data_IF_491756578409
#
_entry.id   IF_491756578409
#
_cell.length_a   1.000
_cell.length_b   1.000
_cell.length_c   1.000
_cell.angle_alpha   90.00
_cell.angle_beta   90.00
_cell.angle_gamma   90.00
#
_symmetry.space_group_name_H-M   'P 1'
#
loop_
_entity.id
_entity.type
_entity.pdbx_description
1 polymer ?
#
# COMPACT_ATOMS: atom_id res chain seq x y z
N UNK A 1 17.26 12.71 9.21
CA UNK A 1 16.49 11.82 8.92
C UNK A 1 16.09 11.89 7.80
N UNK A 2 15.93 10.64 6.82
CA UNK A 2 14.58 11.36 5.93
C UNK A 2 13.54 11.55 6.28
N UNK A 3 12.55 12.49 5.52
CA UNK A 3 11.59 12.67 5.82
C UNK A 3 10.84 12.63 4.41
N UNK A 4 9.21 11.97 4.29
CA UNK A 4 8.39 12.57 3.28
C UNK A 4 8.76 13.68 2.76
N UNK A 5 8.52 13.91 1.44
CA UNK A 5 8.50 14.95 0.90
C UNK A 5 6.67 15.68 1.03
N UNK A 6 6.72 17.01 1.51
CA UNK A 6 5.96 17.95 1.94
C UNK A 6 5.38 19.01 0.92
N UNK A 7 4.07 18.66 0.39
CA UNK A 7 3.56 19.19 -0.37
C UNK A 7 2.25 19.66 0.05
N UNK A 8 1.65 21.23 -0.39
CA UNK A 8 0.62 21.83 0.14
C UNK A 8 -0.51 21.66 -1.20
N UNK A 9 -1.45 20.92 -0.43
CA UNK A 9 -3.24 21.46 -1.53
C UNK A 9 -3.48 22.60 -2.07
N UNK A 10 -3.60 22.81 -3.34
CA UNK A 10 -4.10 23.39 -4.18
C UNK A 10 -5.66 23.58 -4.44
N UNK A 11 -5.94 22.42 -5.00
CA UNK A 11 -7.35 22.01 -5.68
C UNK A 11 -7.95 20.64 -5.45
N UNK A 12 -8.84 20.18 -4.84
CA UNK A 12 -9.66 19.15 -4.87
C UNK A 12 -10.34 18.79 -5.88
N UNK A 13 -9.68 17.82 -6.73
CA UNK A 13 -10.71 17.88 -8.03
C UNK A 13 -11.16 16.94 -8.33
N UNK A 14 -11.23 15.32 -7.90
CA UNK A 14 -12.20 14.31 -7.50
C UNK A 14 -12.50 13.30 -6.53
N UNK A 15 -12.99 13.23 -6.25
CA UNK A 15 -13.35 12.39 -5.24
C UNK A 15 -13.24 10.59 -5.91
N UNK A 16 -12.30 9.84 -5.38
CA UNK A 16 -12.55 8.66 -5.71
C UNK A 16 -13.46 7.74 -4.90
N UNK A 17 -14.52 7.57 -4.93
CA UNK A 17 -15.30 6.19 -4.53
C UNK A 17 -15.11 4.74 -4.20
N UNK A 18 -13.99 5.19 -3.67
CA UNK A 18 -13.44 3.65 -2.58
C UNK A 18 -14.15 3.76 -1.72
N UNK A 19 -15.21 2.95 -1.47
CA UNK A 19 -15.58 2.37 -0.22
C UNK A 19 -16.01 3.41 1.18
N UNK A 20 -15.90 3.60 2.41
CA UNK A 20 -16.08 4.47 3.06
C UNK A 20 -14.99 5.80 3.35
N UNK A 21 -13.91 5.65 2.96
CA UNK A 21 -12.77 6.30 2.60
C UNK A 21 -12.55 7.50 2.25
N UNK A 22 -13.42 7.29 0.96
CA UNK A 22 -13.58 8.41 0.12
C UNK A 22 -12.46 9.27 -0.05
N UNK A 23 -11.03 8.43 -0.55
CA UNK A 23 -9.98 9.52 -1.46
C UNK A 23 -9.92 10.37 -2.43
N UNK A 24 -8.77 11.17 -2.99
CA UNK A 24 -9.06 12.12 -3.69
C UNK A 24 -7.95 12.20 -4.29
N UNK A 25 -8.19 12.85 -5.97
CA UNK A 25 -7.10 13.52 -6.54
C UNK A 25 -7.35 14.50 -6.23
N UNK A 26 -5.94 15.64 -5.90
CA UNK A 26 -5.66 16.33 -5.36
C UNK A 26 -4.86 16.83 -5.93
N UNK A 27 -4.75 18.27 -6.69
CA UNK A 27 -3.37 19.22 -7.28
C UNK A 27 -2.43 19.71 -6.15
N UNK A 28 -1.39 20.22 -6.29
CA UNK A 28 -0.40 20.86 -5.00
C UNK A 28 0.43 21.65 -5.85
N UNK A 29 1.65 22.21 -4.86
CA UNK A 29 1.93 23.53 -5.51
C UNK A 29 3.14 23.03 -6.03
N UNK A 30 3.69 21.76 -5.79
CA UNK A 30 5.10 21.08 -6.65
C UNK A 30 4.45 20.59 -8.09
N UNK A 31 2.98 21.46 -8.53
CA UNK A 31 3.02 20.90 -10.11
C UNK A 31 1.97 19.23 -10.12
N UNK A 32 2.32 18.55 -9.11
CA UNK A 32 1.91 17.11 -8.74
C UNK A 32 0.61 17.04 -8.59
N UNK A 33 0.27 15.90 -8.60
CA UNK A 33 -1.47 15.76 -8.70
C UNK A 33 -1.20 13.80 -7.70
N UNK A 34 -1.91 14.24 -6.59
CA UNK A 34 -1.61 12.76 -6.05
C UNK A 34 -3.39 12.49 -5.69
N UNK A 35 -3.29 11.28 -5.37
CA UNK A 35 -4.16 10.46 -4.32
C UNK A 35 -4.25 10.62 -3.45
N UNK A 36 -5.03 11.80 -2.14
CA UNK A 36 -4.93 11.79 -0.90
C UNK A 36 -5.92 11.38 0.13
N UNK A 37 -5.49 10.23 0.68
CA UNK A 37 -5.96 9.90 1.84
C UNK A 37 -6.30 10.65 3.12
N UNK A 38 -7.42 10.74 3.09
CA UNK A 38 -7.63 12.10 4.57
C UNK A 38 -7.66 10.95 5.91
N UNK A 39 -6.66 12.30 6.95
CA UNK A 39 -6.91 11.16 8.30
C UNK A 39 -7.84 11.62 9.02
N UNK A 40 -8.93 12.31 8.80
CA UNK A 40 -10.60 12.26 9.55
C UNK A 40 -10.92 11.41 8.77
N UNK A 41 -10.85 10.57 7.75
CA UNK A 41 -11.64 9.65 7.24
C UNK A 41 -12.27 8.14 8.21
N UNK A 42 -12.83 7.58 8.42
CA UNK A 42 -13.37 6.70 8.96
C UNK A 42 -12.42 5.14 9.47
N UNK A 43 -11.33 5.09 8.51
CA UNK A 43 -10.33 4.20 8.87
C UNK A 43 -8.75 4.63 9.72
N UNK A 44 -8.70 5.80 10.04
CA UNK A 44 -8.43 6.96 10.84
C UNK A 44 -6.93 7.01 10.62
N UNK A 45 -5.79 7.56 11.50
CA UNK A 45 -4.24 7.80 11.29
C UNK A 45 -3.76 6.02 10.81
N UNK A 46 -4.19 4.81 11.40
CA UNK A 46 -3.65 3.93 11.17
C UNK A 46 -3.22 3.25 9.99
N UNK A 47 -4.54 3.49 9.39
CA UNK A 47 -4.04 3.03 7.94
C UNK A 47 -3.43 4.07 7.17
N UNK A 48 -3.22 4.90 7.52
CA UNK A 48 -2.41 6.06 6.78
C UNK A 48 -0.97 5.65 7.47
N UNK A 49 -0.67 5.58 8.38
CA UNK A 49 0.92 4.74 9.36
C UNK A 49 0.99 3.43 7.93
N UNK A 50 -0.03 2.38 7.97
CA UNK A 50 0.54 1.50 7.58
C UNK A 50 0.70 1.39 6.01
N UNK A 51 -0.17 2.65 5.32
CA UNK A 51 0.56 2.80 3.93
C UNK A 51 1.39 3.37 3.92
N UNK A 52 2.18 4.12 4.61
CA UNK A 52 3.77 4.50 4.51
C UNK A 52 4.52 3.45 5.07
N UNK A 53 4.23 2.69 5.85
CA UNK A 53 5.36 1.59 6.71
C UNK A 53 5.42 0.68 5.56
N UNK A 54 4.38 0.29 5.03
CA UNK A 54 4.46 -0.83 3.83
C UNK A 54 4.91 -0.44 2.56
N UNK A 55 4.30 0.90 1.99
CA UNK A 55 4.43 1.27 1.00
C UNK A 55 6.20 1.51 0.67
N UNK A 56 6.72 2.26 2.29
CA UNK A 56 7.93 2.62 1.61
C UNK A 56 9.32 1.28 2.22
N UNK A 57 8.49 0.51 2.69
CA UNK A 57 9.16 -0.66 2.76
C UNK A 57 9.46 -1.29 1.34
N UNK A 58 8.28 -1.19 0.99
CA UNK A 58 7.88 -2.33 -0.59
C UNK A 58 8.98 -1.54 -1.66
N UNK A 59 9.21 -0.22 -1.54
CA UNK A 59 9.74 0.25 -2.21
C UNK A 59 11.25 -0.06 -2.52
N UNK A 60 11.56 -0.07 -1.16
CA UNK A 60 12.78 -0.37 -0.56
C UNK A 60 13.55 -1.64 -0.91
N UNK A 61 12.62 -2.42 -0.51
CA UNK A 61 12.50 -3.90 -1.07
C UNK A 61 12.19 -4.37 -2.97
N UNK A 62 12.53 -2.95 -3.60
CA UNK A 62 12.97 -2.71 -4.98
C UNK A 62 10.98 -3.23 -5.67
N UNK A 63 10.01 -3.32 -5.01
CA UNK A 63 8.57 -3.16 -5.28
C UNK A 63 8.08 -2.05 -5.97
N UNK A 64 7.50 -2.05 -6.31
CA UNK A 64 6.76 -0.62 -7.55
C UNK A 64 5.86 -0.49 -6.63
N UNK A 65 5.80 0.80 -5.56
CA UNK A 65 4.81 1.61 -5.79
C UNK A 65 4.91 3.06 -5.91
N UNK A 66 4.10 3.98 -5.80
CA UNK A 66 3.52 5.00 -6.65
C UNK A 66 4.73 5.75 -4.89
N UNK A 67 5.38 7.20 -5.43
CA UNK A 67 6.06 8.55 -4.57
C UNK A 67 4.74 8.54 -3.30
N UNK A 68 5.06 8.05 -2.42
CA UNK A 68 4.21 9.03 -0.94
C UNK A 68 5.11 10.24 -0.50
N UNK A 69 3.94 11.01 -0.50
CA UNK A 69 4.19 12.53 0.28
C UNK A 69 3.46 12.68 1.61
N UNK A 70 3.70 14.07 2.39
CA UNK A 70 2.58 14.47 3.04
C UNK A 70 2.20 15.41 2.05
N UNK A 71 0.91 15.40 2.96
CA UNK A 71 0.36 17.23 1.89
C UNK A 71 -0.44 17.55 3.17
N UNK A 72 -0.55 18.73 3.15
CA UNK A 72 -1.08 20.01 4.03
C UNK A 72 -2.16 20.45 3.39
N UNK A 73 -3.00 19.70 3.90
CA UNK A 73 -4.83 20.45 4.02
C UNK A 73 -5.04 21.70 4.49
N UNK A 74 -5.48 22.66 3.41
CA UNK A 74 -6.12 23.80 4.53
C UNK A 74 -7.38 23.26 4.45
N UNK A 75 -8.66 23.19 5.25
CA UNK A 75 -10.18 23.22 5.33
C UNK A 75 -10.64 24.05 4.37
N UNK A 76 -9.83 25.15 4.03
CA UNK A 76 -11.01 26.10 3.43
C UNK A 76 -11.08 25.61 2.31
N UNK A 77 -10.28 24.50 1.52
CA UNK A 77 -10.53 23.55 0.07
C UNK A 77 -11.75 22.82 -0.42
N UNK A 78 -12.09 23.03 1.06
CA UNK A 78 -13.87 22.26 1.55
C UNK A 78 -15.06 23.32 1.56
N UNK A 79 -14.71 24.20 1.17
CA UNK A 79 -16.11 25.24 1.99
C UNK A 79 -16.80 25.40 0.89
N UNK A 80 -16.65 24.88 -0.35
CA UNK A 80 -17.45 25.02 -1.63
C UNK A 80 -17.89 23.45 -2.40
N UNK A 81 -17.45 22.65 -1.36
CA UNK A 81 -17.57 21.18 -1.88
C UNK A 81 -19.23 21.03 -1.84
N UNK A 82 -20.11 20.74 -3.13
CA UNK A 82 -21.45 20.13 -2.73
C UNK A 82 -21.48 19.08 -2.07
N UNK A 83 -20.76 18.25 -2.14
CA UNK A 83 -20.98 16.74 -1.03
C UNK A 83 -20.79 16.86 0.44
N UNK A 84 -21.69 16.73 1.06
CA UNK A 84 -22.21 17.54 2.50
C UNK A 84 -20.62 16.14 3.04
N UNK A 85 -20.91 14.92 2.78
CA UNK A 85 -20.08 14.16 3.16
C UNK A 85 -18.48 14.04 3.04
N UNK A 86 -18.08 14.19 1.75
CA UNK A 86 -16.79 14.85 1.18
C UNK A 86 -16.59 16.15 2.22
N UNK A 87 -17.35 16.74 1.97
CA UNK A 87 -17.06 18.46 3.09
C UNK A 87 -16.59 18.36 4.82
N UNK A 88 -17.39 17.42 4.97
CA UNK A 88 -17.24 16.92 6.45
C UNK A 88 -16.24 16.41 7.00
N UNK A 89 -15.81 15.80 6.19
CA UNK A 89 -14.18 14.95 6.05
C UNK A 89 -12.81 15.78 5.84
N UNK A 90 -13.36 17.09 4.71
CA UNK A 90 -11.92 17.69 4.60
C UNK A 90 -12.01 19.09 5.99
N UNK A 91 -13.31 18.94 6.22
CA UNK A 91 -13.00 19.92 7.45
C UNK A 91 -12.45 19.07 9.00
N UNK A 92 -12.67 17.72 8.60
CA UNK A 92 -12.39 16.74 9.47
C UNK A 92 -10.58 16.38 9.70
N UNK A 93 -10.18 17.35 8.17
CA UNK A 93 -8.61 16.96 7.76
C UNK A 93 -7.82 17.45 8.11
N UNK A 94 -7.80 19.29 8.42
CA UNK A 94 -6.86 19.93 8.13
C UNK A 94 -5.17 19.50 9.00
N UNK A 95 -4.28 19.95 7.78
CA UNK A 95 -2.31 19.65 8.17
C UNK A 95 -2.48 18.61 7.47
N UNK A 96 -1.71 17.93 8.15
CA UNK A 96 -0.81 17.18 7.49
C UNK A 96 -1.84 15.64 7.06
N UNK A 97 -2.12 15.31 5.77
CA UNK A 97 -2.41 14.33 5.01
C UNK A 97 -1.75 13.21 4.21
N UNK A 98 -1.67 12.29 4.10
CA UNK A 98 -1.25 11.06 3.01
C UNK A 98 -1.33 11.43 1.41
N UNK A 99 -0.36 11.81 0.95
CA UNK A 99 -0.73 11.79 -0.54
C UNK A 99 0.38 10.36 -1.53
N UNK A 100 0.03 9.77 -2.46
CA UNK A 100 0.25 8.91 -3.31
C UNK A 100 0.44 9.90 -4.63
N UNK A 101 1.60 9.34 -5.18
CA UNK A 101 1.44 10.07 -6.58
C UNK A 101 0.18 9.07 -7.55
N UNK A 102 -0.47 10.33 -7.75
CA UNK A 102 -1.87 9.41 -9.39
C UNK A 102 -0.36 8.81 -10.27
N UNK A 103 -1.15 8.04 -10.78
CA UNK A 103 -0.56 7.32 -11.98
C UNK A 103 -1.62 7.81 -13.12
N UNK A 104 -1.47 8.72 -14.24
CA UNK A 104 -2.24 8.58 -15.12
C UNK A 104 -1.70 7.85 -16.09
N UNK A 105 -3.44 7.57 -16.45
CA UNK A 105 -3.80 6.80 -17.41
C UNK A 105 -2.98 5.00 -16.94
N UNK A 106 -3.65 4.67 -15.66
CA UNK A 106 -2.86 3.30 -15.10
C UNK A 106 -4.74 2.99 -15.26
N UNK A 107 -4.75 1.36 -15.59
CA UNK A 107 -5.33 0.32 -15.54
C UNK A 107 -4.99 -0.41 -14.32
N UNK A 108 -6.71 -0.37 -13.79
CA UNK A 108 -7.05 -1.77 -12.79
C UNK A 108 -6.23 -3.12 -13.29
N UNK A 109 -5.36 -3.82 -12.42
CA UNK A 109 -5.14 -5.04 -12.83
C UNK A 109 -6.13 -6.44 -12.22
N UNK A 110 -6.10 -7.11 -14.21
CA UNK A 110 -6.77 -8.14 -13.89
C UNK A 110 -6.21 -9.08 -14.10
N UNK A 111 -6.53 -10.19 -13.33
CA UNK A 111 -5.26 -11.86 -13.54
C UNK A 111 -6.02 -11.98 -14.31
N UNK A 112 -7.04 -12.01 -15.39
CA UNK A 112 -7.76 -12.70 -16.31
C UNK A 112 -6.83 -12.21 -17.67
N UNK A 113 -6.68 -11.00 -17.69
CA UNK A 113 -6.39 -10.07 -18.52
C UNK A 113 -4.32 -10.03 -18.61
N UNK A 114 -3.83 -9.73 -17.71
CA UNK A 114 -2.79 -9.87 -16.97
C UNK A 114 -1.72 -10.61 -17.01
N UNK A 115 -0.87 -11.18 -17.03
CA UNK A 115 -0.28 -12.35 -16.67
C UNK A 115 1.43 -11.83 -16.33
N UNK A 116 1.85 -11.60 -14.58
CA UNK A 116 2.80 -10.76 -14.20
C UNK A 116 4.14 -11.79 -14.33
N UNK A 117 5.20 -11.60 -14.22
CA UNK A 117 6.23 -12.27 -13.86
C UNK A 117 6.25 -13.29 -12.39
N UNK A 118 6.36 -14.46 -12.59
CA UNK A 118 6.64 -15.27 -11.46
C UNK A 118 6.85 -15.09 -10.30
N UNK A 119 8.29 -14.18 -10.71
CA UNK A 119 9.32 -13.83 -9.38
C UNK A 119 8.91 -12.53 -8.99
N UNK A 120 8.20 -11.61 -9.84
CA UNK A 120 7.38 -10.06 -8.94
C UNK A 120 6.08 -10.87 -8.61
N UNK A 121 5.24 -12.03 -8.69
CA UNK A 121 4.20 -11.93 -8.18
C UNK A 121 4.86 -13.44 -6.91
N UNK A 122 5.54 -13.79 -6.61
CA UNK A 122 6.06 -14.55 -5.53
C UNK A 122 6.71 -13.21 -4.63
N UNK A 123 7.51 -12.41 -5.02
CA UNK A 123 8.11 -11.14 -3.72
C UNK A 123 6.65 -10.25 -3.80
N UNK A 124 5.16 -10.10 -4.36
CA UNK A 124 4.33 -9.55 -3.57
C UNK A 124 3.53 -10.09 -2.83
N UNK A 125 3.63 -11.53 -2.88
CA UNK A 125 2.37 -12.71 -2.31
C UNK A 125 3.54 -12.53 -0.81
N UNK A 126 5.00 -12.94 -0.51
CA UNK A 126 5.52 -12.75 0.23
C UNK A 126 5.60 -11.71 0.67
N UNK A 127 5.83 -10.82 0.66
CA UNK A 127 5.23 -9.24 1.14
C UNK A 127 4.59 -8.73 1.75
N UNK A 128 3.28 -9.15 1.13
CA UNK A 128 1.78 -9.00 1.56
C UNK A 128 1.66 -10.27 2.49
N UNK A 129 1.95 -10.99 2.53
CA UNK A 129 2.00 -12.40 4.02
C UNK A 129 3.32 -11.67 4.80
N UNK A 130 4.10 -11.09 5.00
CA UNK A 130 5.04 -10.59 5.82
C UNK A 130 4.40 -9.50 6.51
N UNK A 131 3.69 -8.22 5.98
CA UNK A 131 3.02 -7.47 6.23
C UNK A 131 1.66 -7.75 6.92
N UNK A 132 1.00 -8.70 6.60
CA UNK A 132 -0.38 -9.13 7.10
C UNK A 132 -1.51 -8.31 6.41
N UNK A 133 -1.42 -8.08 5.06
CA UNK A 133 -2.26 -7.63 3.93
C UNK A 133 -3.24 -8.11 3.58
N UNK A 134 -4.62 -7.97 4.30
CA UNK A 134 -5.77 -8.89 3.51
C UNK A 134 -6.37 -8.47 2.75
N UNK A 135 -6.41 -7.30 2.03
CA UNK A 135 -7.13 -6.60 1.52
C UNK A 135 -6.34 -6.96 -0.29
N UNK A 136 -5.70 -7.22 -0.71
CA UNK A 136 -5.15 -7.88 -2.05
C UNK A 136 -5.86 -9.36 -2.03
N UNK A 137 -7.17 -8.99 -2.92
CA UNK A 137 -8.00 -10.06 -2.90
C UNK A 137 -8.16 -9.88 -4.93
N UNK A 138 -8.44 -11.22 -5.66
CA UNK A 138 -9.27 -11.22 -6.56
C UNK A 138 -10.07 -9.86 -7.42
N UNK A 139 -11.09 -10.05 -5.91
CA UNK A 139 -11.81 -9.28 -6.24
C UNK A 139 -11.90 -7.54 -5.84
N UNK A 140 -10.62 -6.70 -5.42
CA UNK A 140 -10.27 -5.95 -4.90
C UNK A 140 -8.56 -5.72 -5.37
N UNK A 141 -7.98 -6.36 -6.22
CA UNK A 141 -6.61 -6.52 -6.39
C UNK A 141 -5.27 -5.24 -6.16
N UNK A 142 -5.90 -3.65 -5.68
CA UNK A 142 -5.11 -3.09 -5.40
C UNK A 142 -3.86 -2.99 -6.32
N UNK A 143 -4.04 -3.09 -7.32
CA UNK A 143 -2.81 -3.17 -8.15
C UNK A 143 -3.28 -2.61 -9.53
N UNK A 144 -2.54 -1.70 -10.02
CA UNK A 144 -2.27 -1.21 -11.40
C UNK A 144 -1.22 -1.31 -12.42
N UNK A 145 -2.48 -1.61 -13.37
CA UNK A 145 -1.05 -1.27 -14.58
C UNK A 145 -0.99 -0.25 -15.11
N UNK A 146 0.92 0.36 -15.24
CA UNK A 146 0.83 1.54 -15.92
C UNK A 146 2.44 1.42 -16.17
N UNK A 147 2.27 1.55 -17.63
CA UNK A 147 3.53 1.75 -18.58
C UNK A 147 3.99 0.18 -19.04
N UNK A 148 2.84 -1.05 -18.47
CA UNK A 148 3.26 -2.06 -19.11
C UNK A 148 3.83 -3.00 -17.53
N UNK A 149 3.93 -2.63 -16.65
CA UNK A 149 4.81 -3.04 -15.16
C UNK A 149 3.47 -2.81 -14.46
N UNK A 150 3.31 -4.11 -13.50
CA UNK A 150 2.65 -3.94 -12.07
C UNK A 150 2.81 -3.16 -11.12
N UNK A 151 2.15 -1.85 -10.20
CA UNK A 151 2.63 -1.28 -9.15
C UNK A 151 1.44 -1.35 -8.24
N UNK A 152 2.00 -1.65 -7.13
CA UNK A 152 1.05 -1.73 -5.63
C UNK A 152 0.94 -0.46 -5.55
N UNK A 153 -0.69 -0.24 -5.03
CA UNK A 153 -0.95 0.25 -4.07
C UNK A 153 -2.08 0.05 -3.05
N UNK A 154 -2.19 0.79 -1.89
CA UNK A 154 -3.72 0.37 -1.28
C UNK A 154 -3.14 -0.51 0.05
N UNK A 155 -1.78 -0.26 0.82
CA UNK A 155 -1.77 -0.84 1.79
C UNK A 155 -2.29 -0.63 2.80
N UNK A 156 -3.36 0.26 2.62
CA UNK A 156 -4.11 0.78 4.35
C UNK A 156 -4.96 0.02 4.88
N UNK A 157 -4.63 -1.09 4.96
CA UNK A 157 -5.47 -2.38 5.40
C UNK A 157 -4.46 -3.75 5.78
N UNK A 158 -3.01 -3.40 5.86
CA UNK A 158 -1.50 -4.31 6.35
C UNK A 158 -1.93 -3.72 7.49
N UNK A 159 -0.90 -4.66 8.50
CA UNK A 159 -0.14 -4.22 9.82
C UNK A 159 -1.32 -4.71 10.70
N UNK A 160 -2.43 -5.23 10.33
CA UNK A 160 -3.44 -5.68 11.56
C UNK A 160 -3.07 -5.84 12.88
N UNK A 161 -2.29 -6.21 13.15
CA UNK A 161 -1.72 -6.49 14.69
C UNK A 161 -1.98 -5.09 15.18
N UNK A 162 -1.58 -3.70 14.81
CA UNK A 162 -1.97 -2.43 15.43
C UNK A 162 -3.14 -1.96 15.47
N UNK A 163 -4.75 -2.67 15.03
CA UNK A 163 -5.49 -2.75 16.08
C UNK A 163 -5.63 -3.33 17.51
N UNK A 164 -4.90 -4.52 17.53
CA UNK A 164 -5.24 -5.38 18.99
C UNK A 164 -3.45 -5.33 19.35
N UNK A 165 -2.80 -4.53 19.72
CA UNK A 165 -1.29 -4.36 20.36
C UNK A 165 -1.09 -5.39 21.89
N UNK A 166 -2.09 -5.28 22.63
CA UNK A 166 -1.72 -6.31 23.83
C UNK A 166 -2.01 -7.90 22.83
N UNK A 167 -2.15 -7.99 21.79
CA UNK A 167 -2.03 -9.75 21.18
C UNK A 167 -1.30 -9.59 19.80
N UNK A 168 -0.50 -8.54 19.85
CA UNK A 168 0.28 -8.13 18.55
C UNK A 168 1.14 -9.37 18.53
N UNK A 169 2.07 -9.83 19.70
CA UNK A 169 3.22 -11.14 19.95
C UNK A 169 2.46 -12.25 18.90
N UNK A 170 1.31 -12.97 19.41
CA UNK A 170 0.09 -13.59 18.95
C UNK A 170 0.05 -13.14 17.70
N UNK A 171 -0.14 -12.36 17.01
CA UNK A 171 -0.47 -12.20 15.40
C UNK A 171 1.03 -12.10 14.79
N UNK A 172 1.73 -12.15 15.25
CA UNK A 172 3.32 -12.14 14.54
C UNK A 172 3.73 -13.74 14.00
N UNK A 173 2.93 -14.37 14.73
CA UNK A 173 3.08 -15.85 14.81
C UNK A 173 2.25 -16.56 13.91
N UNK A 174 0.64 -15.60 13.59
CA UNK A 174 -0.50 -16.00 12.85
C UNK A 174 -0.23 -16.22 11.36
N UNK A 175 -0.11 -17.67 10.60
CA UNK A 175 -0.30 -18.04 9.29
C UNK A 175 -1.01 -16.89 8.39
N UNK A 176 -0.87 -16.62 7.61
CA UNK A 176 -1.01 -15.44 6.32
C UNK A 176 -2.21 -16.62 5.43
N UNK A 177 -3.20 -16.04 5.24
CA UNK A 177 -4.01 -16.97 4.45
C UNK A 177 -4.35 -16.08 3.16
N UNK A 178 -3.49 -17.22 2.30
CA UNK A 178 -3.52 -16.45 0.58
C UNK A 178 -4.63 -17.11 -0.46
N UNK A 179 -5.91 -17.84 0.27
CA UNK A 179 -6.50 -18.38 -0.57
C UNK A 179 -7.45 -17.29 -1.47
N UNK A 180 -7.51 -16.20 -1.18
CA UNK A 180 -8.57 -15.10 -2.17
C UNK A 180 -7.18 -14.03 -2.86
N UNK A 181 -5.92 -14.26 -2.02
CA UNK A 181 -4.76 -12.96 -3.16
C UNK A 181 -5.02 -13.39 -4.32
N UNK A 182 -5.49 -12.57 -5.22
CA UNK A 182 -5.04 -12.20 -6.64
C UNK A 182 -3.51 -12.91 -7.25
N UNK A 183 -3.04 -12.94 -6.78
CA UNK A 183 -1.48 -13.33 -7.39
C UNK A 183 -1.34 -15.19 -7.19
N UNK A 184 -1.80 -15.40 -5.93
CA UNK A 184 -2.04 -17.17 -5.42
C UNK A 184 -1.67 -17.92 -6.74
N UNK A 185 -2.51 -17.90 -7.49
CA UNK A 185 -2.17 -18.52 -8.83
C UNK A 185 -1.24 -18.56 -9.91
N UNK A 186 -0.63 -17.58 -9.61
CA UNK A 186 1.08 -17.38 -10.75
C UNK A 186 1.95 -17.93 -9.47
N UNK A 187 1.97 -18.16 -8.63
CA UNK A 187 3.22 -18.66 -7.85
C UNK A 187 3.05 -19.75 -7.20
N UNK A 188 4.18 -20.51 -6.83
CA UNK A 188 4.38 -21.93 -6.15
C UNK A 188 4.71 -21.87 -4.96
N UNK A 189 5.47 -22.83 -4.14
CA UNK A 189 5.68 -23.06 -3.39
C UNK A 189 7.47 -22.27 -3.13
N UNK A 190 8.48 -22.86 -4.00
CA UNK A 190 9.55 -23.21 -4.39
C UNK A 190 9.97 -21.66 -4.52
N UNK A 191 8.91 -20.36 -5.68
CA UNK A 191 9.26 -19.10 -6.11
C UNK A 191 8.37 -18.59 -4.82
N UNK A 192 7.91 -18.73 -4.16
CA UNK A 192 7.30 -18.27 -2.58
C UNK A 192 8.47 -18.14 -1.65
N UNK A 193 9.47 -19.33 -1.06
CA UNK A 193 10.27 -19.75 -0.36
C UNK A 193 11.64 -18.70 -0.96
N UNK A 194 11.86 -18.84 -2.50
CA UNK A 194 12.78 -17.85 -3.02
C UNK A 194 12.68 -16.40 -2.99
N UNK A 195 11.75 -16.33 -2.77
CA UNK A 195 11.32 -14.78 -2.68
C UNK A 195 11.54 -14.61 -1.31
N UNK A 196 11.18 -15.05 -0.14
CA UNK A 196 11.84 -15.12 0.79
C UNK A 196 12.83 -15.03 1.39
N UNK A 197 13.86 -15.70 0.81
CA UNK A 197 15.13 -16.06 1.01
C UNK A 197 15.81 -14.60 -0.03
N UNK A 198 15.14 -13.75 -0.77
CA UNK A 198 15.58 -12.85 -1.61
C UNK A 198 15.44 -11.37 -0.72
N UNK A 199 14.02 -11.79 0.12
CA UNK A 199 13.64 -10.33 0.91
C UNK A 199 13.83 -10.21 2.66
N UNK A 200 13.62 -11.18 2.60
CA UNK A 200 14.09 -11.42 4.18
C UNK A 200 15.28 -10.57 4.90
N UNK A 201 16.32 -11.51 4.27
CA UNK A 201 17.56 -10.55 5.13
C UNK A 201 17.98 -8.88 4.32
N UNK A 202 16.63 -8.16 4.05
CA UNK A 202 16.98 -6.50 3.75
C UNK A 202 16.34 -6.29 4.79
N UNK A 203 15.37 -6.73 4.87
CA UNK A 203 14.69 -6.18 6.84
C UNK A 203 15.29 -5.85 7.69
N UNK A 204 16.13 -5.22 7.63
CA UNK A 204 16.72 -4.72 8.82
C UNK A 204 16.05 -4.02 10.08
N UNK A 205 16.74 -4.19 10.99
CA UNK A 205 16.24 -3.10 12.48
C UNK A 205 16.56 -2.10 11.83
N UNK A 206 17.68 -1.29 11.24
CA UNK A 206 18.25 0.06 10.74
C UNK A 206 17.10 0.46 9.51
N UNK A 207 16.64 -0.64 8.35
CA UNK A 207 15.68 -0.19 7.52
C UNK A 207 14.46 0.08 7.88
N UNK A 208 13.84 -0.88 8.74
CA UNK A 208 12.72 -0.75 9.77
C UNK A 208 12.40 0.51 10.12
N UNK A 209 13.23 0.95 11.05
CA UNK A 209 13.56 2.63 11.51
C UNK A 209 13.60 3.83 10.83
N UNK A 210 14.36 3.57 9.87
CA UNK A 210 14.37 4.84 8.18
C UNK A 210 12.67 4.73 8.03
N UNK A 211 12.19 3.53 7.59
CA UNK A 211 10.92 3.40 7.07
C UNK A 211 9.52 3.98 8.31
N UNK A 212 9.47 3.64 9.50
CA UNK A 212 9.07 4.04 10.75
C UNK A 212 9.20 5.59 10.64
N UNK A 213 10.49 6.42 10.88
CA UNK A 213 10.72 7.40 10.57
C UNK A 213 9.68 8.40 9.72
N UNK A 214 9.65 8.07 8.41
CA UNK A 214 8.74 8.67 7.82
C UNK A 214 7.31 9.13 8.36
N UNK A 215 6.81 8.09 8.98
CA UNK A 215 5.86 8.36 9.41
C UNK A 215 5.55 10.07 10.05
N UNK A 216 4.92 10.49 9.70
CA UNK A 216 4.45 11.86 10.56
C UNK A 216 4.35 11.70 12.29
N UNK A 217 4.99 12.11 12.95
CA UNK A 217 5.02 12.00 14.39
C UNK A 217 3.61 12.26 15.24
N UNK A 218 2.81 13.20 14.67
CA UNK A 218 1.23 13.56 15.37
C UNK A 218 0.40 12.30 14.59
N UNK A 219 0.62 11.59 13.92
CA UNK A 219 -0.35 10.28 13.68
C UNK A 219 -0.28 9.16 14.40
N UNK A 220 0.79 9.10 15.23
CA UNK A 220 1.33 8.46 16.27
C UNK A 220 1.37 8.67 17.85
N UNK A 221 0.46 9.95 17.58
CA UNK A 221 -0.45 10.71 18.69
C UNK A 221 -1.74 10.21 19.44
N UNK A 222 -1.49 10.28 20.89
CA UNK A 222 -2.67 9.28 21.61
C UNK A 222 -3.21 7.53 21.17
N UNK A 223 -2.66 6.94 20.83
CA UNK A 223 -2.37 5.80 21.06
C UNK A 223 -2.57 4.88 21.93
N UNK A 224 -3.67 4.54 22.58
CA UNK A 224 -4.08 3.40 23.48
C UNK A 224 -3.17 2.20 23.83
N UNK A 225 -2.53 2.30 24.83
CA UNK A 225 -1.25 1.70 25.36
C UNK A 225 0.38 1.92 24.87
N UNK A 226 0.83 2.90 24.76
CA UNK A 226 1.73 3.91 24.84
C UNK A 226 1.94 5.10 25.52
N UNK A 227 3.21 5.41 25.80
CA UNK A 227 3.35 6.33 26.83
C UNK A 227 3.74 7.77 26.05
N UNK A 228 4.05 7.22 24.68
CA UNK A 228 4.53 8.31 23.66
C UNK A 228 4.95 7.89 22.35
N UNK A 229 4.60 8.79 21.71
CA UNK A 229 5.07 8.29 20.08
C UNK A 229 6.39 7.68 19.56
N UNK A 230 7.30 7.70 20.06
CA UNK A 230 8.54 6.80 20.23
C UNK A 230 8.52 5.74 20.49
N UNK A 231 7.86 5.37 21.84
CA UNK A 231 7.09 4.08 22.11
C UNK A 231 6.27 3.40 21.38
N UNK A 232 5.13 3.82 20.20
CA UNK A 232 4.65 3.33 19.39
C UNK A 232 5.68 2.80 17.88
N UNK A 233 6.07 3.76 18.23
CA UNK A 233 7.16 3.74 16.64
C UNK A 233 8.42 2.58 16.62
N UNK A 234 8.55 2.53 17.89
CA UNK A 234 9.53 1.16 18.34
C UNK A 234 9.24 0.02 18.64
N UNK A 235 7.53 0.18 18.58
CA UNK A 235 7.34 -1.61 18.86
C UNK A 235 6.32 -1.86 17.34
N UNK A 236 6.32 -0.85 16.33
CA UNK A 236 6.55 -1.33 15.05
C UNK A 236 7.79 -1.71 14.60
N UNK A 237 8.77 -1.45 15.01
CA UNK A 237 10.37 -1.98 14.27
C UNK A 237 10.25 -2.93 14.83
N UNK A 238 10.04 -3.34 16.16
CA UNK A 238 9.93 -4.54 17.48
C UNK A 238 9.51 -5.15 16.16
N UNK A 239 8.13 -5.43 16.32
CA UNK A 239 7.05 -6.30 16.20
C UNK A 239 7.36 -6.81 14.13
N UNK A 240 7.57 -5.96 13.43
CA UNK A 240 8.17 -6.56 12.18
C UNK A 240 9.35 -7.30 11.92
N UNK A 241 10.32 -6.50 13.04
CA UNK A 241 11.73 -7.10 13.23
C UNK A 241 11.49 -8.46 13.72
N UNK A 242 10.68 -8.92 14.08
CA UNK A 242 10.09 -10.14 15.01
C UNK A 242 9.94 -11.43 13.72
N UNK A 243 8.63 -10.41 12.79
CA UNK A 243 8.47 -11.40 11.71
C UNK A 243 9.35 -11.59 10.87
N UNK A 244 10.14 -10.44 10.32
CA UNK A 244 11.56 -10.77 9.40
C UNK A 244 12.28 -11.72 10.02
N UNK A 245 12.51 -11.78 11.36
CA UNK A 245 13.69 -13.35 11.49
C UNK A 245 12.83 -14.50 11.75
N UNK A 246 11.48 -14.63 11.81
CA UNK A 246 10.95 -16.47 10.86
C UNK A 246 10.27 -16.17 10.03
N UNK A 247 9.84 -16.32 8.67
CA UNK A 247 9.10 -16.85 7.98
C UNK A 247 8.30 -17.79 8.18
N UNK A 248 8.89 -18.90 8.51
CA UNK A 248 8.60 -20.26 8.51
C UNK A 248 7.06 -20.02 9.67
N UNK A 249 6.74 -19.31 10.31
CA UNK A 249 5.91 -19.33 11.35
C UNK A 249 4.32 -18.53 10.13
N UNK A 250 4.47 -18.01 9.57
CA UNK A 250 3.55 -16.97 9.04
C UNK A 250 3.22 -17.57 7.21
N UNK A 251 4.61 -17.93 6.77
CA UNK A 251 4.36 -18.15 5.49
C UNK A 251 3.04 -19.12 4.97
N UNK A 252 2.43 -19.29 4.15
CA UNK A 252 1.13 -19.66 3.37
C UNK A 252 1.91 -20.79 2.75
N UNK A 253 1.40 -21.97 2.84
CA UNK A 253 1.74 -22.85 1.54
C UNK A 253 0.79 -22.70 0.75
N UNK A 254 1.44 -22.42 -0.94
CA UNK A 254 0.49 -22.46 -2.00
C UNK A 254 0.65 -23.36 -3.05
N UNK A 255 -0.77 -23.81 -3.73
CA UNK A 255 -1.09 -24.56 -4.55
C UNK A 255 0.12 -24.68 -5.94
N UNK A 256 0.52 -25.55 -7.15
CA UNK A 256 0.86 -25.30 -8.04
C UNK A 256 1.04 -24.33 -8.87
N UNK A 257 1.55 -23.28 -9.28
CA UNK A 257 1.15 -22.54 -9.97
C UNK A 257 0.79 -22.47 -11.55
N UNK A 258 -0.30 -21.93 -12.10
CA UNK A 258 -1.04 -21.95 -13.35
C UNK A 258 0.04 -21.29 -14.51
N UNK A 259 0.42 -22.08 -15.13
CA UNK A 259 0.91 -21.68 -16.31
C UNK A 259 0.88 -20.46 -17.07
N UNK A 260 2.02 -19.78 -16.82
CA UNK A 260 2.04 -18.14 -17.84
C UNK A 260 1.14 -18.35 -19.26
N UNK A 261 0.39 -17.98 -19.70
CA UNK A 261 -0.79 -17.45 -20.61
C UNK A 261 0.55 -17.21 -21.73
N UNK A 262 0.90 -17.78 -22.91
CA UNK A 262 1.26 -16.64 -23.75
C UNK A 262 0.65 -15.77 -24.10
N UNK A 263 1.56 -14.71 -23.90
CA UNK A 263 0.89 -13.22 -24.67
C UNK A 263 0.27 -13.25 -26.00
N UNK A 264 -0.92 -12.87 -25.95
CA UNK A 264 -1.84 -12.46 -26.96
C UNK A 264 -1.03 -12.63 -28.34
N UNK A 265 -1.25 -12.84 -29.22
CA UNK A 265 0.20 -12.63 -30.13
C UNK A 265 -0.89 -10.64 -30.56
N UNK A 266 0.37 -9.86 -30.74
CA UNK A 266 0.02 -8.70 -30.81
C UNK A 266 -0.47 -8.84 -32.18
N UNK A 267 -1.78 -8.40 -32.01
CA UNK A 267 -2.56 -8.71 -33.81
C UNK A 267 -2.15 -7.96 -34.38
N UNK A 268 -1.41 -8.35 -35.58
CA UNK A 268 -1.21 -7.36 -36.66
C UNK A 268 -2.18 -7.07 -37.56
N UNK A 269 -3.14 -7.22 -36.84
CA UNK A 269 -4.32 -6.59 -37.84
C UNK A 269 -4.25 -5.08 -37.04
N UNK A 270 -3.85 -3.82 -37.70
CA UNK A 270 -4.33 -2.75 -37.53
C UNK A 270 -5.81 -2.44 -38.04
N UNK A 271 -6.69 -2.21 -37.63
CA UNK A 271 -7.84 -1.88 -38.51
C UNK A 271 -7.92 -1.37 -39.47
N UNK A 272 -8.72 -1.72 -40.81
CA UNK A 272 -7.85 -1.40 -42.54
C UNK A 272 -8.30 0.22 -42.35
N UNK A 273 -8.85 1.22 -41.52
CA UNK A 273 -8.91 2.50 -41.69
C UNK A 273 -7.86 3.34 -40.43
N UNK A 274 -7.05 2.39 -39.83
CA UNK A 274 -5.99 2.99 -39.28
C UNK A 274 -4.71 2.77 -40.47
N UNK A 275 -4.72 2.31 -41.48
CA UNK A 275 -3.76 2.36 -42.61
C UNK A 275 -4.36 3.39 -43.54
N UNK A 276 -3.45 4.93 -43.04
CA UNK A 276 -3.05 5.74 -43.73
C UNK A 276 -1.83 6.63 -43.50
#
# INVERSE_FOLDING_TARGET
>A
MPVLSNVTAIRYVTPLREGGSLPAIVETDDLGTYVVKFHGAGQGRKALIAEVIAGELARRLGLRVPDIVTVDLDPAIGRHEPDPDVQDLLKASPGCNLGIDYLPGSLGFDPLAWSPDPGFAASVLWFDAFIGNVDRSWRNPNLLVWHGDVWLIDHGASLYFHHAWASADRLAAKPYDASDHVLTTFVDDEALQAAGRRLAPRITDDLLRTVVDLVPVEWFEDEPGFDSPADLAAAYVTHLHARAADASVWLPEVGPARPARPPAPRGKTRPGWLRR
#
